data_IF_101044507416
#
_entry.id   IF_101044507416
#
_cell.length_a   1.000
_cell.length_b   1.000
_cell.length_c   1.000
_cell.angle_alpha   90.00
_cell.angle_beta   90.00
_cell.angle_gamma   90.00
#
_symmetry.space_group_name_H-M   'P 1'
#
loop_
_entity.id
_entity.type
_entity.pdbx_description
1 polymer ?
#
# COMPACT_ATOMS: atom_id res chain seq x y z
N UNK A 1 15.19 36.66 5.89
CA UNK A 1 14.40 35.87 4.80
C UNK A 1 14.53 36.03 3.73
N UNK A 2 15.40 34.65 3.19
CA UNK A 2 16.20 34.57 1.70
C UNK A 2 14.94 34.86 0.40
N UNK A 3 14.81 36.06 -0.19
CA UNK A 3 13.69 35.71 -1.06
C UNK A 3 13.63 34.73 -2.24
N UNK A 4 14.50 33.95 -2.53
CA UNK A 4 14.79 32.73 -3.30
C UNK A 4 14.28 30.97 -2.75
N UNK A 5 14.09 31.37 -1.41
CA UNK A 5 13.40 29.89 -0.68
C UNK A 5 12.07 29.58 -1.06
N UNK A 6 11.54 28.48 -1.31
CA UNK A 6 10.52 28.08 -1.60
C UNK A 6 10.15 27.99 0.38
N UNK A 7 8.69 28.41 0.34
CA UNK A 7 7.83 28.19 1.44
C UNK A 7 7.31 27.17 2.24
N UNK A 8 7.70 25.80 3.02
CA UNK A 8 7.27 24.86 2.85
C UNK A 8 6.08 25.54 3.50
N UNK A 9 4.72 24.44 2.45
CA UNK A 9 3.46 24.85 2.71
C UNK A 9 2.69 23.27 3.12
N UNK A 10 3.28 22.03 3.38
CA UNK A 10 2.55 21.04 3.53
C UNK A 10 3.85 19.58 3.81
N UNK A 11 3.24 18.78 5.29
CA UNK A 11 4.30 18.26 4.80
C UNK A 11 2.63 16.67 4.87
N UNK A 12 3.22 15.69 4.19
CA UNK A 12 3.19 15.13 3.04
C UNK A 12 3.37 13.27 3.96
N UNK A 13 2.63 12.39 4.45
CA UNK A 13 2.85 11.31 5.34
C UNK A 13 2.20 10.18 4.37
N UNK A 14 3.05 8.86 4.08
CA UNK A 14 2.92 7.34 3.18
C UNK A 14 2.07 6.80 4.22
N UNK A 15 1.19 6.03 4.48
CA UNK A 15 0.95 4.82 5.09
C UNK A 15 -0.43 3.85 4.54
N UNK A 16 -0.30 2.45 4.38
CA UNK A 16 1.30 2.08 4.45
C UNK A 16 1.95 2.56 3.54
N UNK A 17 3.37 2.67 3.89
CA UNK A 17 4.61 3.03 3.18
C UNK A 17 5.03 1.82 1.96
N UNK A 18 4.60 2.28 0.96
CA UNK A 18 4.83 1.06 -0.22
C UNK A 18 6.27 0.72 -0.86
N UNK A 19 7.34 2.15 -0.86
CA UNK A 19 8.66 1.45 -0.95
C UNK A 19 9.36 1.46 0.38
N UNK A 20 8.81 1.32 2.15
CA UNK A 20 9.08 0.53 2.64
C UNK A 20 8.41 -1.07 2.64
N UNK A 21 7.91 -1.53 1.85
CA UNK A 21 7.75 -3.31 1.62
C UNK A 21 6.36 -3.20 2.67
N UNK A 22 5.36 -2.22 2.52
CA UNK A 22 4.55 -2.00 3.60
C UNK A 22 4.35 -1.85 4.56
N UNK A 23 5.49 -1.25 5.10
CA UNK A 23 5.18 -0.11 6.33
C UNK A 23 3.93 0.46 6.91
N UNK A 24 4.28 0.03 8.29
CA UNK A 24 2.80 0.95 9.28
C UNK A 24 3.53 1.74 10.09
N UNK A 25 2.76 3.07 10.43
CA UNK A 25 2.86 4.09 11.41
C UNK A 25 1.54 3.92 12.02
N UNK A 26 1.88 3.66 13.35
CA UNK A 26 0.87 4.14 14.53
C UNK A 26 0.15 5.16 15.11
N UNK A 27 -0.56 5.11 15.32
CA UNK A 27 -1.58 6.38 15.71
C UNK A 27 -0.52 7.22 16.36
N UNK A 28 0.81 6.83 17.48
CA UNK A 28 1.48 7.74 17.93
C UNK A 28 1.97 8.36 17.31
N UNK A 29 2.91 7.90 16.75
CA UNK A 29 4.02 8.29 15.30
C UNK A 29 2.81 8.94 14.73
N UNK A 30 1.94 8.85 14.01
CA UNK A 30 1.51 10.07 12.85
C UNK A 30 1.21 11.13 14.33
N UNK A 31 0.62 11.10 15.20
CA UNK A 31 0.23 12.00 16.07
C UNK A 31 1.12 13.19 16.48
N UNK A 32 2.34 12.06 16.65
CA UNK A 32 3.72 13.52 16.68
C UNK A 32 4.20 14.14 16.03
N UNK A 33 3.67 13.75 14.83
CA UNK A 33 4.42 14.47 13.16
C UNK A 33 3.41 15.34 13.25
N UNK A 34 1.92 14.77 13.46
CA UNK A 34 0.72 16.06 13.00
C UNK A 34 1.20 17.18 14.40
N UNK A 35 1.28 16.73 15.40
CA UNK A 35 0.83 18.40 16.13
C UNK A 35 2.24 18.71 16.42
N UNK A 36 3.57 18.44 16.05
CA UNK A 36 4.87 19.29 15.76
C UNK A 36 4.87 19.73 14.31
N UNK A 37 4.27 19.44 13.48
CA UNK A 37 4.05 20.23 11.95
C UNK A 37 2.99 21.23 12.39
N UNK A 38 1.88 21.49 13.04
CA UNK A 38 1.04 22.30 13.37
C UNK A 38 1.73 23.23 14.76
N UNK A 39 2.19 23.44 15.15
CA UNK A 39 3.55 24.29 15.97
C UNK A 39 3.92 24.95 15.29
N UNK A 40 4.15 24.51 13.66
CA UNK A 40 4.84 25.24 12.86
C UNK A 40 3.66 26.14 11.83
N UNK A 41 2.44 25.64 12.21
CA UNK A 41 1.53 26.42 11.30
C UNK A 41 1.39 25.08 9.90
N UNK A 42 2.09 24.19 9.84
CA UNK A 42 2.32 23.42 8.87
C UNK A 42 0.80 22.13 8.65
N UNK A 43 -0.08 22.30 7.43
CA UNK A 43 -0.76 21.01 7.26
C UNK A 43 -0.20 19.69 7.18
N UNK A 44 -0.45 18.34 7.47
CA UNK A 44 -0.60 17.29 7.25
C UNK A 44 -0.99 16.69 6.61
N UNK A 45 -0.88 16.27 5.14
CA UNK A 45 -1.49 15.27 4.74
C UNK A 45 -1.46 13.74 4.85
N UNK A 46 -2.14 12.81 4.78
CA UNK A 46 -1.75 11.52 4.79
C UNK A 46 -2.00 10.44 3.07
N UNK A 47 -1.53 10.39 2.73
CA UNK A 47 -1.06 9.43 1.51
C UNK A 47 -1.72 7.92 1.94
N UNK A 48 -2.97 7.59 1.88
CA UNK A 48 -3.68 6.77 2.79
C UNK A 48 -3.80 5.58 1.86
N UNK A 49 -3.21 5.63 0.72
CA UNK A 49 -3.74 4.80 -0.42
C UNK A 49 -3.99 3.48 0.33
N UNK A 50 -3.36 2.96 1.06
CA UNK A 50 -2.96 1.72 2.06
C UNK A 50 -3.64 1.56 3.28
N UNK A 51 -3.97 2.80 3.28
CA UNK A 51 -4.63 3.22 5.30
C UNK A 51 -5.42 1.77 6.17
N UNK A 52 -6.50 1.18 5.54
CA UNK A 52 -7.11 -0.12 5.77
C UNK A 52 -6.49 -0.87 5.87
N UNK A 53 -4.94 -1.31 5.59
CA UNK A 53 -3.76 -2.22 5.79
C UNK A 53 -2.78 -1.88 6.75
N UNK A 54 -2.63 -0.64 7.02
CA UNK A 54 -2.17 -0.32 7.84
C UNK A 54 -2.87 -0.56 9.30
N UNK A 55 -4.26 0.13 8.97
CA UNK A 55 -5.26 0.12 10.63
C UNK A 55 -5.31 -1.38 10.57
N UNK A 56 -5.56 -2.76 9.83
CA UNK A 56 -5.65 -3.84 9.78
C UNK A 56 -4.33 -4.32 11.04
N UNK A 57 -3.10 -4.25 10.60
CA UNK A 57 -1.97 -4.41 10.68
C UNK A 57 -1.75 -4.11 12.42
N UNK A 58 -2.20 -2.80 12.89
CA UNK A 58 -1.66 -2.29 13.74
C UNK A 58 -3.28 -2.67 15.05
N UNK A 59 -4.37 -3.24 14.40
CA UNK A 59 -5.39 -3.79 15.32
C UNK A 59 -5.79 -2.05 15.43
N UNK A 60 -5.90 -1.11 14.92
CA UNK A 60 -6.56 -0.02 15.58
C UNK A 60 -7.46 0.77 13.96
N UNK A 61 -7.90 1.69 14.47
CA UNK A 61 -9.13 1.76 13.76
C UNK A 61 -8.65 2.93 12.67
N UNK A 62 -8.73 3.35 11.30
CA UNK A 62 -8.21 4.36 10.47
C UNK A 62 -8.98 5.79 11.06
N UNK A 63 -10.02 6.20 11.73
CA UNK A 63 -10.08 7.00 12.81
C UNK A 63 -8.85 7.68 13.70
N UNK A 64 -8.73 6.38 14.17
CA UNK A 64 -7.49 6.71 15.05
C UNK A 64 -6.06 6.91 14.66
N UNK A 65 -5.44 6.43 13.33
CA UNK A 65 -4.52 7.07 13.11
C UNK A 65 -4.79 7.96 12.20
N UNK A 66 -5.30 8.60 11.72
CA UNK A 66 -5.92 9.97 10.90
C UNK A 66 -5.94 11.27 11.39
N UNK A 67 -6.28 10.87 12.96
CA UNK A 67 -7.10 12.41 13.68
C UNK A 67 -6.52 13.18 13.94
N UNK A 68 -5.50 13.40 13.70
CA UNK A 68 -4.89 14.78 14.12
C UNK A 68 -4.15 14.96 12.39
N UNK A 69 -4.35 14.69 11.30
CA UNK A 69 -4.11 15.25 9.79
C UNK A 69 -5.02 16.34 8.84
N UNK A 70 -4.51 16.73 8.69
CA UNK A 70 -5.72 18.02 8.11
C UNK A 70 -6.65 17.15 6.92
N UNK A 71 -5.89 16.16 6.37
CA UNK A 71 -6.48 15.66 5.04
C UNK A 71 -5.76 14.39 4.79
N UNK A 72 -6.77 13.38 4.37
CA UNK A 72 -6.18 12.00 4.22
C UNK A 72 -6.84 11.74 3.17
N UNK A 73 -6.22 10.97 1.65
CA UNK A 73 -6.66 10.26 0.61
C UNK A 73 -6.62 8.89 1.29
N UNK A 74 -7.75 7.68 0.75
CA UNK A 74 -7.68 6.57 0.31
C UNK A 74 -7.74 5.70 -0.89
N UNK A 75 -7.49 4.87 -1.50
CA UNK A 75 -8.06 3.65 -2.24
C UNK A 75 -8.90 3.39 -2.41
N UNK A 76 -10.12 3.15 -3.10
CA UNK A 76 -11.13 1.78 -3.22
C UNK A 76 -10.77 0.65 -3.96
N UNK A 77 -9.80 1.03 -4.93
CA UNK A 77 -9.70 0.46 -6.06
C UNK A 77 -7.87 -0.82 -6.23
N UNK A 78 -7.45 -1.03 -4.75
CA UNK A 78 -6.57 -1.67 -4.38
C UNK A 78 -6.83 -3.05 -3.39
N UNK A 79 -6.90 -3.14 -2.20
CA UNK A 79 -6.93 -4.05 -1.45
C UNK A 79 -8.34 -4.34 -1.06
N UNK A 80 -8.79 -3.13 -1.57
CA UNK A 80 -10.85 -3.04 -1.25
C UNK A 80 -11.22 -3.72 -2.39
N UNK A 81 -10.83 -3.53 -3.49
CA UNK A 81 -11.69 -4.48 -4.56
C UNK A 81 -12.71 -3.69 -5.32
N UNK A 82 -12.79 -2.24 -5.26
CA UNK A 82 -13.46 -1.64 -6.03
C UNK A 82 -12.93 -1.66 -7.57
N UNK A 83 -13.20 -1.34 -8.50
CA UNK A 83 -12.98 -1.53 -10.13
C UNK A 83 -12.45 -0.10 -10.31
N UNK A 84 -12.69 1.09 -9.57
CA UNK A 84 -12.50 2.55 -9.90
C UNK A 84 -12.44 3.04 -8.72
N UNK A 85 -11.44 4.43 -7.86
CA UNK A 85 -11.55 5.15 -7.41
C UNK A 85 -11.07 5.59 -6.05
N UNK A 86 -10.73 6.57 -5.42
CA UNK A 86 -10.19 6.97 -4.48
C UNK A 86 -11.04 8.33 -3.62
N UNK A 87 -10.89 8.32 -2.23
CA UNK A 87 -11.64 9.36 -1.53
C UNK A 87 -10.57 10.24 -0.92
N UNK A 88 -11.07 11.46 -1.03
CA UNK A 88 -10.12 12.25 -0.21
C UNK A 88 -10.72 13.03 0.71
N UNK A 89 -10.66 12.61 2.19
CA UNK A 89 -11.25 13.38 3.52
C UNK A 89 -10.31 14.88 4.09
N UNK A 90 -11.41 15.50 4.47
CA UNK A 90 -10.59 16.62 4.97
C UNK A 90 -11.65 18.06 5.56
N UNK A 91 -11.17 19.00 5.97
CA UNK A 91 -12.20 19.71 6.55
C UNK A 91 -13.42 20.50 5.23
N UNK A 92 -14.60 20.65 5.97
CA UNK A 92 -15.34 21.10 4.25
C UNK A 92 -14.96 22.45 3.62
N UNK A 93 -14.05 23.51 3.83
CA UNK A 93 -13.58 24.60 3.01
C UNK A 93 -12.17 23.79 2.16
N UNK A 94 -11.53 23.25 2.35
CA UNK A 94 -10.52 22.28 1.85
C UNK A 94 -11.22 21.39 0.63
N UNK A 95 -12.25 20.58 1.48
CA UNK A 95 -13.08 19.67 0.23
C UNK A 95 -13.85 20.32 -0.48
N UNK A 96 -14.15 21.70 -0.57
CA UNK A 96 -14.77 22.62 -1.20
C UNK A 96 -13.93 22.91 -2.62
N UNK A 97 -12.25 23.47 -2.20
CA UNK A 97 -11.62 23.75 -2.83
C UNK A 97 -11.11 22.58 -3.78
N UNK A 98 -10.87 21.56 -3.07
CA UNK A 98 -10.63 20.36 -3.88
C UNK A 98 -11.30 19.55 -4.91
N UNK A 99 -12.70 19.81 -4.71
CA UNK A 99 -13.86 19.92 -5.55
C UNK A 99 -13.69 20.65 -6.78
N UNK A 100 -13.43 21.86 -6.84
CA UNK A 100 -12.88 22.94 -7.98
C UNK A 100 -11.79 22.16 -8.72
N UNK A 101 -10.90 21.82 -8.09
CA UNK A 101 -9.51 21.21 -8.90
C UNK A 101 -9.79 19.72 -9.38
N UNK A 102 -10.33 19.31 -8.83
CA UNK A 102 -10.74 17.82 -9.74
C UNK A 102 -11.87 17.96 -10.49
N UNK A 103 -12.69 19.24 -10.78
CA UNK A 103 -13.36 19.74 -12.27
C UNK A 103 -12.38 20.09 -13.11
N UNK A 104 -11.02 21.05 -12.87
CA UNK A 104 -10.06 21.51 -13.52
C UNK A 104 -9.20 20.00 -13.93
N UNK A 105 -9.02 19.32 -13.48
CA UNK A 105 -8.49 17.96 -13.93
C UNK A 105 -9.08 17.00 -14.42
N UNK A 106 -10.18 17.04 -15.12
CA UNK A 106 -11.15 16.39 -15.46
C UNK A 106 -11.94 15.35 -14.28
N UNK A 107 -11.89 15.23 -13.51
CA UNK A 107 -12.60 14.23 -12.64
C UNK A 107 -14.06 14.80 -12.25
N UNK A 108 -14.73 15.33 -12.72
CA UNK A 108 -15.95 15.96 -12.52
C UNK A 108 -16.81 15.11 -13.31
N UNK A 109 -17.22 13.37 -13.13
CA UNK A 109 -17.59 12.87 -13.61
C UNK A 109 -19.51 13.16 -13.72
N UNK A 110 -20.22 12.32 -14.17
CA UNK A 110 -21.47 12.27 -14.81
C UNK A 110 -22.23 11.36 -14.11
N UNK A 111 -22.53 9.99 -14.36
CA UNK A 111 -23.50 9.19 -14.02
C UNK A 111 -22.51 8.18 -12.90
N UNK A 112 -21.53 8.98 -12.00
CA UNK A 112 -20.48 7.90 -11.44
C UNK A 112 -21.19 6.84 -10.34
N UNK A 113 -22.57 7.09 -9.85
CA UNK A 113 -22.97 5.84 -9.12
C UNK A 113 -22.67 4.82 -9.55
N UNK A 114 -22.61 4.15 -10.55
CA UNK A 114 -22.04 2.81 -10.69
C UNK A 114 -20.92 2.60 -9.93
N UNK A 115 -20.19 3.41 -10.12
CA UNK A 115 -18.87 2.97 -9.61
C UNK A 115 -18.66 2.97 -8.03
N UNK A 116 -19.43 4.42 -7.39
CA UNK A 116 -19.75 4.64 -6.34
C UNK A 116 -20.35 3.43 -5.72
N UNK A 117 -21.04 2.74 -6.29
CA UNK A 117 -21.87 1.36 -5.53
C UNK A 117 -20.74 0.14 -5.50
N UNK A 118 -20.15 -0.02 -6.16
CA UNK A 118 -18.85 -0.28 -6.14
C UNK A 118 -17.80 -0.48 -4.93
N UNK A 119 -17.56 1.17 -4.76
CA UNK A 119 -16.89 1.48 -3.33
C UNK A 119 -17.58 1.91 -2.31
N UNK A 120 -18.56 1.63 -2.22
CA UNK A 120 -19.62 1.22 -0.59
C UNK A 120 -19.23 0.25 -0.43
N UNK A 121 -19.33 -0.85 -1.13
CA UNK A 121 -19.40 -2.71 -0.85
C UNK A 121 -17.96 -2.70 -0.18
N UNK A 122 -16.92 -2.23 -1.31
CA UNK A 122 -15.92 -2.20 -1.12
C UNK A 122 -14.70 -1.36 0.34
N UNK A 123 -16.39 -0.44 0.58
CA UNK A 123 -15.62 0.32 2.11
C UNK A 123 -16.33 -0.37 3.40
N UNK A 124 -17.15 -1.10 3.16
CA UNK A 124 -18.09 -1.56 3.97
C UNK A 124 -17.34 -3.52 4.62
N UNK A 125 -17.14 -4.12 3.66
CA UNK A 125 -16.92 -5.29 3.22
C UNK A 125 -15.35 -5.56 3.07
N UNK A 126 -14.81 -5.41 2.47
CA UNK A 126 -13.08 -5.49 2.26
C UNK A 126 -12.51 -5.64 3.64
N UNK A 127 -12.36 -4.42 4.26
CA UNK A 127 -11.50 -4.09 5.80
C UNK A 127 -11.62 -5.27 6.35
N UNK A 128 -12.97 -6.19 6.46
CA UNK A 128 -13.13 -7.78 7.51
C UNK A 128 -12.14 -8.45 6.86
N UNK A 129 -11.77 -8.47 5.71
CA UNK A 129 -10.84 -9.55 5.33
C UNK A 129 -9.45 -9.12 4.78
N UNK A 130 -9.32 -8.20 5.06
CA UNK A 130 -7.70 -7.90 4.84
C UNK A 130 -6.47 -8.18 5.57
N UNK A 131 -7.27 -9.35 6.58
CA UNK A 131 -6.23 -10.02 7.30
C UNK A 131 -5.29 -11.55 6.75
N UNK A 132 -6.40 -11.59 5.32
CA UNK A 132 -6.39 -13.04 5.03
C UNK A 132 -5.16 -12.71 4.19
N UNK A 133 -4.76 -11.59 3.29
CA UNK A 133 -3.91 -11.08 2.32
C UNK A 133 -2.35 -11.32 3.57
N UNK A 134 -2.81 -10.64 4.56
CA UNK A 134 -1.53 -10.49 5.54
C UNK A 134 -1.00 -11.85 5.81
N UNK A 135 -1.65 -12.61 6.14
CA UNK A 135 -1.64 -14.25 6.49
C UNK A 135 -1.09 -14.73 4.93
N UNK A 136 -1.66 -14.28 4.26
CA UNK A 136 -0.99 -15.07 2.97
C UNK A 136 0.66 -14.53 2.24
N UNK A 137 0.91 -12.72 2.58
CA UNK A 137 2.13 -12.55 2.30
C UNK A 137 2.84 -13.23 3.38
N UNK A 138 2.31 -12.89 4.48
CA UNK A 138 3.15 -13.37 5.99
C UNK A 138 3.80 -14.61 4.89
N UNK A 139 3.26 -16.31 4.85
CA UNK A 139 3.22 -16.95 4.68
C UNK A 139 4.47 -17.28 3.18
N UNK A 140 3.86 -16.20 2.43
CA UNK A 140 4.90 -16.10 1.22
C UNK A 140 6.42 -16.31 1.68
N UNK A 141 6.64 -14.72 2.62
CA UNK A 141 7.80 -14.36 2.93
C UNK A 141 8.33 -14.75 4.05
N UNK A 142 7.98 -16.03 5.01
CA UNK A 142 8.90 -17.20 5.10
C UNK A 142 8.85 -18.08 4.62
N UNK A 143 7.76 -18.46 3.48
CA UNK A 143 8.53 -19.72 2.32
C UNK A 143 9.60 -19.14 0.96
N UNK A 144 9.72 -17.91 0.82
CA UNK A 144 11.06 -17.39 0.35
C UNK A 144 12.09 -17.26 1.18
N UNK A 145 12.14 -16.93 2.43
CA UNK A 145 13.32 -17.00 3.35
C UNK A 145 14.17 -18.32 2.95
N UNK A 146 13.49 -19.25 3.22
CA UNK A 146 13.77 -20.79 3.07
C UNK A 146 14.50 -21.06 1.78
N UNK A 147 14.37 -20.42 0.99
CA UNK A 147 15.17 -20.57 -1.15
C UNK A 147 16.19 -19.84 -0.75
N UNK A 148 17.23 -20.43 -1.12
CA UNK A 148 19.06 -19.90 -0.94
C UNK A 148 19.16 -19.63 -1.84
N UNK A 149 19.76 -18.10 -1.99
CA UNK A 149 20.08 -16.72 -2.54
C UNK A 149 19.37 -16.07 -2.31
N UNK A 150 17.89 -16.20 -1.68
CA UNK A 150 16.83 -14.91 -1.47
C UNK A 150 16.87 -14.64 0.10
N UNK A 151 16.96 -13.24 -0.13
CA UNK A 151 17.53 -12.74 1.57
C UNK A 151 16.04 -11.56 2.00
N UNK A 152 15.23 -11.99 2.60
CA UNK A 152 14.03 -11.67 3.44
C UNK A 152 14.21 -11.46 4.94
N UNK A 153 13.82 -10.36 5.50
CA UNK A 153 13.32 -10.38 6.80
C UNK A 153 11.93 -10.60 7.24
N UNK A 154 10.93 -11.90 7.20
CA UNK A 154 9.81 -11.97 7.08
C UNK A 154 9.29 -11.77 8.22
N UNK A 155 9.82 -11.39 9.60
CA UNK A 155 9.34 -10.53 10.76
C UNK A 155 8.95 -8.84 9.67
N UNK A 156 9.41 -8.16 9.28
CA UNK A 156 9.13 -6.84 8.89
C UNK A 156 7.70 -6.84 7.06
N UNK A 157 7.41 -8.34 6.98
CA UNK A 157 6.18 -8.28 6.37
C UNK A 157 5.39 -8.47 7.16
N UNK A 158 4.21 -7.30 7.76
CA UNK A 158 3.25 -6.33 8.25
C UNK A 158 2.20 -6.53 7.65
N UNK A 159 1.79 -6.68 6.37
CA UNK A 159 0.76 -5.89 5.55
C UNK A 159 0.91 -6.75 4.44
N UNK A 160 0.32 -6.43 3.18
CA UNK A 160 0.33 -7.69 1.90
C UNK A 160 1.43 -7.39 1.01
N UNK A 161 2.59 -6.91 1.14
CA UNK A 161 3.85 -6.10 0.58
C UNK A 161 4.63 -7.25 0.52
N UNK A 162 5.88 -7.95 -0.31
CA UNK A 162 6.24 -8.90 0.30
C UNK A 162 7.79 -8.35 -0.96
N UNK A 163 8.44 -7.61 -0.21
CA UNK A 163 9.79 -7.35 -1.07
C UNK A 163 10.67 -8.39 -0.30
N UNK A 164 11.76 -9.29 -1.25
CA UNK A 164 12.94 -9.68 -1.31
C UNK A 164 13.72 -9.79 -2.31
N UNK A 165 15.29 -9.35 -1.91
CA UNK A 165 16.54 -9.77 -2.48
C UNK A 165 16.44 -10.80 -3.10
N UNK A 166 17.39 -11.03 -4.58
CA UNK A 166 17.50 -12.35 -5.20
C UNK A 166 18.87 -12.21 -5.73
N UNK A 167 19.74 -10.90 -5.08
CA UNK A 167 20.93 -10.48 -5.88
C UNK A 167 22.27 -11.64 -5.73
N UNK A 168 21.75 -13.22 -4.40
CA UNK A 168 22.57 -14.19 -4.13
C UNK A 168 22.31 -14.69 -5.21
N UNK A 169 21.46 -14.88 -6.12
CA UNK A 169 20.60 -16.09 -7.02
C UNK A 169 21.67 -15.89 -8.45
N UNK A 170 22.12 -15.28 -8.68
CA UNK A 170 23.32 -14.98 -9.80
C UNK A 170 22.30 -15.07 -11.34
N UNK A 171 20.92 -14.78 -10.82
CA UNK A 171 20.09 -14.33 -11.71
C UNK A 171 19.15 -12.77 -11.70
N UNK A 172 19.20 -11.66 -12.29
CA UNK A 172 18.35 -10.72 -12.41
C UNK A 172 17.15 -11.16 -11.66
N UNK A 173 16.36 -9.72 -11.08
CA UNK A 173 15.00 -9.69 -10.49
C UNK A 173 14.23 -10.25 -11.65
N UNK A 174 14.56 -9.17 -13.07
CA UNK A 174 13.55 -9.31 -14.64
C UNK A 174 13.56 -10.75 -14.95
N UNK A 175 14.77 -11.70 -15.09
CA UNK A 175 15.19 -12.72 -15.72
C UNK A 175 14.17 -13.82 -14.58
N UNK A 176 14.13 -13.66 -13.38
CA UNK A 176 13.39 -14.30 -12.48
C UNK A 176 11.61 -14.20 -12.52
N UNK A 177 11.26 -12.66 -13.32
CA UNK A 177 9.88 -12.79 -13.01
C UNK A 177 9.38 -13.15 -14.47
N UNK A 178 10.45 -12.97 -15.59
CA UNK A 178 9.91 -13.66 -16.58
C UNK A 178 9.99 -15.23 -17.12
N UNK A 179 10.53 -15.58 -16.29
CA UNK A 179 10.44 -17.55 -15.85
C UNK A 179 9.42 -17.82 -14.89
N UNK A 180 8.86 -16.96 -14.18
CA UNK A 180 7.83 -16.64 -13.29
C UNK A 180 6.30 -16.58 -13.70
N UNK A 181 6.34 -15.48 -15.03
CA UNK A 181 5.55 -15.54 -15.92
C UNK A 181 4.90 -16.75 -16.89
N UNK A 182 6.23 -17.74 -17.48
CA UNK A 182 5.62 -18.48 -18.46
C UNK A 182 5.17 -19.75 -17.34
N UNK A 183 4.91 -19.50 -15.99
CA UNK A 183 3.96 -20.54 -15.50
C UNK A 183 2.99 -19.86 -14.35
N UNK A 184 2.50 -18.68 -15.11
CA UNK A 184 1.30 -17.50 -14.67
C UNK A 184 1.41 -17.49 -13.64
N UNK A 185 2.85 -16.63 -12.78
CA UNK A 185 3.05 -16.01 -11.63
C UNK A 185 3.63 -14.61 -11.82
N UNK A 186 2.80 -13.80 -11.95
CA UNK A 186 3.13 -12.66 -12.00
C UNK A 186 3.57 -11.50 -10.50
N UNK A 187 5.16 -11.36 -11.03
CA UNK A 187 5.80 -10.67 -10.37
C UNK A 187 6.39 -8.80 -10.62
N UNK A 188 6.97 -8.53 -9.92
CA UNK A 188 7.38 -7.34 -10.35
C UNK A 188 9.16 -6.72 -10.15
N UNK A 189 9.97 -6.96 -10.78
CA UNK A 189 11.01 -7.13 -10.64
C UNK A 189 11.53 -5.19 -9.78
N UNK A 190 12.16 -5.47 -8.65
CA UNK A 190 12.09 -4.30 -8.18
C UNK A 190 13.78 -3.69 -7.56
N UNK A 191 14.14 -3.31 -8.66
CA UNK A 191 16.18 -3.20 -9.12
C UNK A 191 16.65 -4.49 -8.44
N UNK A 192 17.39 -5.00 -7.68
CA UNK A 192 18.02 -6.38 -7.13
C UNK A 192 16.89 -7.40 -6.26
N UNK A 193 15.71 -6.69 -6.42
CA UNK A 193 14.86 -7.60 -5.70
C UNK A 193 13.51 -7.45 -6.34
N UNK A 194 12.35 -8.23 -5.83
CA UNK A 194 11.21 -8.67 -6.20
C UNK A 194 10.29 -8.36 -5.41
N UNK A 195 9.24 -7.71 -6.10
CA UNK A 195 7.95 -7.14 -5.34
C UNK A 195 6.63 -7.96 -5.60
N UNK A 196 6.42 -8.91 -5.06
CA UNK A 196 4.80 -9.62 -4.80
C UNK A 196 3.91 -8.60 -3.84
N UNK A 197 2.25 -8.97 -4.09
CA UNK A 197 1.86 -8.22 -3.79
C UNK A 197 0.59 -9.03 -3.32
N UNK A 198 0.25 -9.35 -2.15
CA UNK A 198 -1.19 -10.18 -2.38
C UNK A 198 -2.37 -9.38 -1.74
N UNK A 199 -3.31 -10.38 -2.55
CA UNK A 199 -4.74 -9.61 -2.44
C UNK A 199 -6.10 -10.68 -2.16
N UNK A 200 -6.60 -9.93 -2.82
CA UNK A 200 -8.50 -11.04 -2.45
C UNK A 200 -7.90 -11.99 -3.65
N UNK A 201 -7.84 -12.06 -4.91
CA UNK A 201 -7.70 -12.74 -6.11
C UNK A 201 -6.57 -13.67 -6.11
N UNK A 202 -5.69 -13.71 -4.96
CA UNK A 202 -4.64 -14.35 -4.89
C UNK A 202 -4.95 -15.35 -3.15
N UNK A 203 -5.11 -16.96 -3.55
CA UNK A 203 -5.32 -17.69 -2.63
C UNK A 203 -4.23 -18.56 -2.09
N UNK A 204 -4.11 -19.17 -0.52
CA UNK A 204 -3.53 -19.76 -0.12
C UNK A 204 -2.74 -20.95 -0.86
N UNK A 205 -3.56 -21.30 -2.16
CA UNK A 205 -2.69 -22.38 -3.15
C UNK A 205 -1.75 -21.98 -4.15
N UNK A 206 -2.43 -20.43 -4.32
CA UNK A 206 -1.66 -19.38 -5.34
C UNK A 206 -0.25 -19.13 -4.42
N UNK A 207 -0.38 -18.99 -3.36
CA UNK A 207 0.85 -18.84 -2.39
C UNK A 207 1.77 -20.50 -2.33
N UNK A 208 1.61 -21.25 -2.31
CA UNK A 208 1.77 -22.57 -2.06
C UNK A 208 2.84 -23.28 -3.65
N UNK A 209 1.73 -22.87 -4.56
CA UNK A 209 2.14 -23.08 -5.93
C UNK A 209 3.67 -21.94 -6.37
N UNK A 210 3.52 -20.57 -6.27
CA UNK A 210 4.19 -19.56 -6.21
C UNK A 210 5.71 -20.07 -5.33
N UNK A 211 5.38 -20.29 -4.12
CA UNK A 211 6.99 -20.88 -3.85
C UNK A 211 7.50 -22.44 -4.18
N UNK A 212 6.90 -23.30 -4.97
CA UNK A 212 7.01 -24.38 -5.20
C UNK A 212 8.04 -24.09 -6.73
N UNK A 213 7.34 -23.49 -7.34
CA UNK A 213 8.05 -22.93 -8.62
C UNK A 213 9.37 -21.91 -8.61
N UNK A 214 9.23 -20.57 -7.59
CA UNK A 214 10.56 -20.41 -7.14
C UNK A 214 11.48 -20.92 -6.68
N UNK A 215 11.26 -22.12 -5.75
CA UNK A 215 12.33 -22.92 -5.54
C UNK A 215 13.10 -23.63 -6.75
N UNK A 216 11.75 -24.53 -7.44
CA UNK A 216 12.53 -25.19 -8.82
C UNK A 216 13.40 -24.46 -10.01
N UNK A 217 12.77 -23.02 -10.01
CA UNK A 217 13.40 -22.12 -10.52
C UNK A 217 14.98 -21.32 -10.18
N UNK A 218 15.15 -21.31 -9.01
CA UNK A 218 16.59 -21.24 -8.23
C UNK A 218 17.14 -22.44 -8.09
N UNK A 219 16.73 -23.35 -7.74
CA UNK A 219 17.69 -24.34 -8.24
C UNK A 219 18.22 -25.24 -9.17
N UNK A 220 17.62 -24.28 -10.43
CA UNK A 220 18.21 -24.54 -11.64
C UNK A 220 19.20 -24.06 -12.33
#
# INVERSE_FOLDING_TARGET
MHDYSGQTGLICLEDSGSFGGGSVMSAEQTSEICVNAHKLNLPVHIDGARIFNAATALNQSVAEITKDANSVQFCLSKGLGAPVGSILLGKKEFISEARSWRKRFGGGMRQVGILAAAGLIALEESPKILHIDHENAKRLAEGVANIKGISIDAEKVVTNIVIFDVSETGKTSAEICEKLKEKNILAIPFGKAIRMVTHYDVSREDIETTLVELEKLLQS
#
